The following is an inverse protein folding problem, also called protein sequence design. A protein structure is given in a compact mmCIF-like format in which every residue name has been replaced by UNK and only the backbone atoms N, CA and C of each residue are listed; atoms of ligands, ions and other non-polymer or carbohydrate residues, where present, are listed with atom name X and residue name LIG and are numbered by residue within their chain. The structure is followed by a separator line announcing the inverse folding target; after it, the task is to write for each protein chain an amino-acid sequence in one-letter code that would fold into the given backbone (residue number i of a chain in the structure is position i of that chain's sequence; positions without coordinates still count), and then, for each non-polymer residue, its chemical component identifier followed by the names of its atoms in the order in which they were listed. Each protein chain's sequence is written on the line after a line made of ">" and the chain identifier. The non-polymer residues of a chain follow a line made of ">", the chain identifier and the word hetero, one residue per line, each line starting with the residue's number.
data_IF_029664789834
#
_entry.id   IF_029664789834
#
_cell.length_a   1.000
_cell.length_b   1.000
_cell.length_c   1.000
_cell.angle_alpha   90.00
_cell.angle_beta   90.00
_cell.angle_gamma   90.00
#
_symmetry.space_group_name_H-M   'P 1'
#
loop_
_entity.id
_entity.type
_entity.pdbx_description
1 polymer ?
#
# COMPACT_ATOMS: atom_id res chain seq x y z
N UNK A 1 16.14 -12.78 -3.27
CA UNK A 1 15.58 -11.28 -3.27
C UNK A 1 14.54 -10.82 -1.54
N UNK A 2 14.91 -10.28 -0.48
CA UNK A 2 14.87 -10.40 0.65
C UNK A 2 14.00 -9.17 0.81
N UNK A 3 12.33 -9.46 0.79
CA UNK A 3 11.27 -8.63 0.93
C UNK A 3 11.33 -8.54 2.75
N UNK A 4 11.31 -7.28 2.36
CA UNK A 4 10.80 -6.92 4.19
C UNK A 4 9.60 -5.93 4.11
N UNK A 5 9.30 -6.15 5.62
CA UNK A 5 7.54 -5.13 5.85
C UNK A 5 8.18 -3.77 6.41
N UNK A 6 7.51 -3.06 5.93
CA UNK A 6 7.58 -1.60 6.44
C UNK A 6 6.09 -0.97 6.99
N UNK A 7 6.36 0.00 7.93
CA UNK A 7 5.54 1.13 8.30
C UNK A 7 5.55 1.95 7.34
N UNK A 8 4.32 2.78 7.41
CA UNK A 8 5.03 4.00 6.12
C UNK A 8 4.53 5.27 6.93
N UNK A 9 5.06 6.43 7.00
CA UNK A 9 4.36 7.86 7.90
C UNK A 9 2.87 8.00 7.16
N UNK A 10 1.82 8.51 7.48
CA UNK A 10 0.84 8.20 7.41
C UNK A 10 0.46 9.76 6.65
N UNK A 11 1.23 10.45 7.12
CA UNK A 11 1.38 12.42 6.87
C UNK A 11 1.54 12.34 5.48
N UNK A 12 2.70 11.36 4.97
CA UNK A 12 3.37 11.09 3.32
C UNK A 12 2.37 10.61 2.78
N UNK A 13 1.17 9.89 3.20
CA UNK A 13 -0.10 8.66 2.54
C UNK A 13 -0.74 9.92 1.85
N UNK A 14 -0.80 10.83 2.97
CA UNK A 14 -2.02 12.01 3.02
C UNK A 14 -1.84 12.48 1.49
N UNK A 15 -0.80 13.18 1.50
CA UNK A 15 0.38 14.05 0.97
C UNK A 15 0.24 13.03 -0.60
N UNK A 16 0.51 11.55 -0.80
CA UNK A 16 -0.02 11.24 -2.10
C UNK A 16 -1.00 11.12 -2.94
N UNK A 17 -2.36 10.98 -1.56
CA UNK A 17 -3.54 11.25 -2.08
C UNK A 17 -3.99 12.13 -2.65
N UNK A 18 -3.50 13.65 -1.93
CA UNK A 18 -3.75 14.59 -2.30
C UNK A 18 -3.18 15.04 -3.39
N UNK A 19 -2.08 14.52 -3.78
CA UNK A 19 -1.40 15.13 -4.74
C UNK A 19 -1.79 14.51 -6.16
N UNK A 20 -2.03 13.14 -6.22
CA UNK A 20 -3.28 11.97 -7.22
C UNK A 20 -4.48 12.66 -7.53
N UNK A 21 -5.34 13.16 -6.26
CA UNK A 21 -6.52 13.82 -6.51
C UNK A 21 -6.35 14.90 -7.17
N UNK A 22 -5.62 16.03 -6.82
CA UNK A 22 -5.34 16.81 -7.07
C UNK A 22 -5.05 16.76 -9.24
N UNK A 23 -4.22 15.70 -9.27
CA UNK A 23 -4.04 15.83 -10.87
C UNK A 23 -5.06 15.06 -11.57
N UNK A 24 -5.57 13.96 -10.89
CA UNK A 24 -6.37 12.81 -11.25
C UNK A 24 -8.23 12.92 -10.94
N UNK A 25 -8.46 14.22 -10.20
CA UNK A 25 -9.77 13.75 -9.50
C UNK A 25 -9.94 12.74 -8.98
N UNK A 26 -9.59 11.62 -8.17
CA UNK A 26 -9.65 10.84 -7.46
C UNK A 26 -7.69 9.87 -7.54
N UNK A 27 -7.97 8.87 -6.37
CA UNK A 27 -6.70 8.53 -5.70
C UNK A 27 -6.84 6.82 -5.69
N UNK A 28 -5.58 6.29 -6.11
CA UNK A 28 -5.55 5.14 -6.03
C UNK A 28 -4.35 4.47 -4.87
N UNK A 29 -3.93 5.03 -4.32
CA UNK A 29 -3.58 5.04 -3.50
C UNK A 29 -4.12 4.71 -2.05
N UNK A 30 -4.10 2.89 -1.17
CA UNK A 30 -4.70 2.80 -0.12
C UNK A 30 -4.62 3.88 0.97
N UNK A 31 -5.80 3.55 1.78
CA UNK A 31 -5.71 3.85 3.23
C UNK A 31 -4.82 2.63 4.07
N UNK A 32 -3.53 3.64 4.90
CA UNK A 32 -2.93 2.81 5.78
C UNK A 32 -3.29 3.41 7.74
N UNK A 33 -4.38 3.33 7.79
CA UNK A 33 -4.67 3.60 8.84
C UNK A 33 -6.23 3.20 9.29
N UNK A 34 -6.67 1.76 9.37
CA UNK A 34 -7.63 1.42 9.92
C UNK A 34 -8.21 1.34 11.43
N UNK A 35 -9.03 2.50 11.71
CA UNK A 35 -8.89 2.24 13.18
C UNK A 35 -8.23 2.35 13.95
N UNK A 36 -7.87 1.34 15.09
CA UNK A 36 -6.46 1.19 15.82
C UNK A 36 -5.14 0.67 15.02
N UNK A 37 -5.94 -0.41 13.28
CA UNK A 37 -4.28 -0.73 13.17
C UNK A 37 -3.86 -0.10 11.92
N UNK A 38 -2.58 -0.05 11.75
CA UNK A 38 -1.61 0.37 10.39
C UNK A 38 -1.81 -0.46 9.62
N UNK A 39 -1.76 -0.45 8.42
CA UNK A 39 -1.42 -1.44 7.05
C UNK A 39 0.23 -1.17 7.43
N UNK A 40 0.66 -2.27 6.77
CA UNK A 40 2.01 -2.10 6.27
C UNK A 40 2.14 -3.13 5.13
N UNK A 41 3.18 -1.86 4.42
CA UNK A 41 3.81 -2.30 3.08
C UNK A 41 4.99 -3.30 3.33
N UNK A 42 5.19 -4.18 1.90
CA UNK A 42 5.69 -5.01 1.73
C UNK A 42 6.88 -4.54 0.15
N UNK A 43 8.41 -4.67 0.77
CA UNK A 43 9.16 -4.29 -0.64
C UNK A 43 10.58 -4.33 -0.61
N UNK A 44 11.93 -4.02 -1.49
CA UNK A 44 11.38 -3.48 -2.62
C UNK A 44 10.97 -4.19 -3.54
N UNK A 45 9.96 -4.09 -4.58
CA UNK A 45 9.22 -4.91 -5.52
C UNK A 45 9.41 -4.32 -6.31
N UNK A 46 10.20 -3.40 -6.83
CA UNK A 46 10.24 -2.68 -8.68
C UNK A 46 10.73 -1.82 -8.26
N UNK A 47 12.12 -1.50 -9.09
CA UNK A 47 13.00 -0.40 -8.57
C UNK A 47 13.04 0.28 -10.16
N UNK A 48 12.24 1.75 -10.89
CA UNK A 48 12.34 2.17 -12.02
C UNK A 48 12.55 3.15 -11.99
N UNK A 49 13.26 4.25 -12.27
CA UNK A 49 13.52 5.73 -12.92
C UNK A 49 13.74 6.09 -11.23
N UNK A 50 14.73 5.18 -10.99
CA UNK A 50 15.22 5.63 -9.74
C UNK A 50 14.35 6.01 -8.10
N UNK A 51 12.92 5.41 -8.46
CA UNK A 51 12.14 4.83 -7.38
C UNK A 51 11.78 3.71 -7.31
N UNK A 52 11.43 3.47 -5.67
CA UNK A 52 11.24 2.40 -4.68
C UNK A 52 10.07 1.83 -4.92
N UNK A 53 8.90 0.90 -5.69
CA UNK A 53 7.79 0.64 -4.96
C UNK A 53 7.97 -0.67 -4.00
N UNK A 54 6.50 0.12 -2.97
CA UNK A 54 6.14 -1.01 -2.25
C UNK A 54 4.58 -1.09 -2.49
N UNK A 55 3.98 -2.16 -2.12
CA UNK A 55 3.10 -3.35 -2.06
C UNK A 55 2.17 -2.74 -1.02
N UNK A 56 0.97 -2.10 -1.08
CA UNK A 56 0.36 -2.44 0.41
C UNK A 56 -0.09 -4.28 0.78
N UNK A 57 0.49 -4.55 2.50
CA UNK A 57 -0.60 -5.88 2.51
C UNK A 57 -1.87 -5.29 2.95
N UNK A 58 -2.79 -6.61 2.72
CA UNK A 58 -3.99 -6.63 2.68
C UNK A 58 -4.43 -7.81 3.08
N UNK A 59 -5.15 -8.59 4.22
CA UNK A 59 -5.99 -9.84 4.35
C UNK A 59 -6.86 -10.20 3.81
N UNK A 60 -6.88 -11.75 2.99
CA UNK A 60 -8.00 -12.02 2.94
C UNK A 60 -9.20 -11.87 3.55
N UNK A 61 -10.90 -11.64 3.25
CA UNK A 61 -11.09 -11.79 4.55
C UNK A 61 -12.16 -13.11 3.87
N UNK A 62 -11.86 -13.91 2.70
CA UNK A 62 -12.75 -14.78 2.20
C UNK A 62 -12.33 -15.87 2.06
N UNK A 63 -12.44 -17.13 2.52
CA UNK A 63 -11.60 -18.11 2.41
C UNK A 63 -12.14 -19.13 0.99
N UNK A 64 -11.25 -18.82 -0.36
CA UNK A 64 -12.16 -19.98 -1.36
C UNK A 64 -12.35 -21.16 -0.60
N UNK A 65 -13.31 -21.89 -1.04
CA UNK A 65 -13.85 -23.21 -0.89
C UNK A 65 -12.57 -23.85 -1.57
N UNK A 66 -11.66 -24.63 -0.68
CA UNK A 66 -10.86 -25.55 -1.60
C UNK A 66 -11.89 -26.72 -1.99
N UNK A 67 -12.47 -26.53 -3.53
CA UNK A 67 -13.15 -28.08 -4.62
C UNK A 67 -11.53 -28.63 -4.38
N UNK A 68 -11.51 -30.04 -4.06
CA UNK A 68 -10.83 -30.83 -4.31
C UNK A 68 -11.02 -31.81 -5.14
#
# INVERSE_FOLDING_TARGET
>A
MNLFFYDVDIDYVRYLKEAEKAKRGFTRVPDVEYGNERKMVCGVVLEMNGYKYYVPISSYKKKNPIIC
#
